data_IF_067281752085
#
_entry.id   IF_067281752085
#
_cell.length_a   1.000
_cell.length_b   1.000
_cell.length_c   1.000
_cell.angle_alpha   90.00
_cell.angle_beta   90.00
_cell.angle_gamma   90.00
#
_symmetry.space_group_name_H-M   'P 1'
#
loop_
_entity.id
_entity.type
_entity.pdbx_description
1 polymer ?
#
# COMPACT_ATOMS: atom_id res chain seq x y z
N UNK A 1 -22.46 -14.24 -54.32
CA UNK A 1 -22.84 -12.85 -53.02
C UNK A 1 -22.53 -13.92 -51.23
N UNK A 2 -21.60 -14.31 -51.23
CA UNK A 2 -20.51 -13.08 -50.21
C UNK A 2 -21.70 -13.12 -48.85
N UNK A 3 -20.62 -14.16 -47.96
CA UNK A 3 -21.18 -13.50 -46.50
C UNK A 3 -20.92 -12.43 -45.84
N UNK A 4 -22.27 -12.16 -44.54
CA UNK A 4 -21.69 -11.25 -43.80
C UNK A 4 -22.64 -11.92 -42.43
N UNK A 5 -21.60 -12.36 -41.35
CA UNK A 5 -22.12 -13.02 -39.75
C UNK A 5 -21.84 -11.69 -39.32
N UNK A 6 -22.94 -10.96 -38.30
CA UNK A 6 -22.69 -10.80 -36.81
C UNK A 6 -21.83 -10.50 -36.40
N UNK A 7 -20.68 -9.19 -35.89
CA UNK A 7 -20.33 -8.65 -34.99
C UNK A 7 -21.16 -8.81 -33.60
N UNK A 8 -21.20 -9.94 -32.63
CA UNK A 8 -21.67 -9.77 -31.69
C UNK A 8 -19.95 -10.38 -31.01
N UNK A 9 -19.72 -9.59 -29.95
CA UNK A 9 -18.54 -10.51 -28.75
C UNK A 9 -17.24 -9.87 -29.31
N UNK A 10 -16.83 -8.89 -29.43
CA UNK A 10 -15.51 -8.05 -28.99
C UNK A 10 -15.40 -7.96 -27.96
N UNK A 11 -15.04 -9.26 -26.84
CA UNK A 11 -14.75 -9.47 -25.90
C UNK A 11 -13.18 -9.51 -25.94
N UNK A 12 -12.35 -8.40 -26.27
CA UNK A 12 -10.87 -8.49 -26.14
C UNK A 12 -10.40 -8.96 -24.95
N UNK A 13 -9.68 -9.95 -24.77
CA UNK A 13 -9.29 -10.56 -23.87
C UNK A 13 -7.85 -9.67 -23.77
N UNK A 14 -7.45 -8.53 -23.18
CA UNK A 14 -6.37 -7.92 -22.76
C UNK A 14 -5.97 -9.16 -21.66
N UNK A 15 -5.52 -10.10 -21.92
CA UNK A 15 -4.60 -11.14 -20.65
C UNK A 15 -3.46 -10.23 -20.16
N UNK A 16 -3.46 -8.82 -20.07
CA UNK A 16 -2.26 -8.54 -18.62
C UNK A 16 -2.90 -8.98 -17.66
N UNK A 17 -2.03 -9.38 -16.80
CA UNK A 17 -2.90 -9.90 -15.20
C UNK A 17 -3.17 -8.38 -14.81
N UNK A 18 -4.29 -7.90 -14.54
CA UNK A 18 -4.26 -6.78 -13.67
C UNK A 18 -4.07 -7.07 -12.39
N UNK A 19 -4.03 -6.24 -11.57
CA UNK A 19 -3.35 -6.11 -10.37
C UNK A 19 -4.54 -6.97 -9.22
N UNK A 20 -3.94 -8.01 -8.87
CA UNK A 20 -5.11 -8.49 -7.38
C UNK A 20 -5.27 -7.21 -6.39
N UNK A 21 -6.22 -6.71 -6.67
CA UNK A 21 -6.83 -5.73 -5.56
C UNK A 21 -7.05 -6.60 -4.32
N UNK A 22 -7.11 -5.77 -2.94
CA UNK A 22 -7.58 -6.08 -1.87
C UNK A 22 -9.14 -6.06 -2.21
N UNK A 23 -9.77 -7.07 -1.30
CA UNK A 23 -11.55 -7.74 -1.74
C UNK A 23 -12.32 -6.89 -1.72
N UNK A 24 -11.83 -5.91 -0.46
CA UNK A 24 -12.40 -4.28 -0.45
C UNK A 24 -12.74 -3.10 -1.28
N UNK A 25 -11.51 -3.20 -2.55
CA UNK A 25 -11.42 -2.21 -3.64
C UNK A 25 -12.32 -3.05 -4.51
N UNK A 26 -12.92 -2.54 -5.50
CA UNK A 26 -13.59 -2.60 -6.90
C UNK A 26 -13.92 -1.29 -7.51
N UNK A 27 -13.72 -1.71 -8.78
CA UNK A 27 -13.61 -0.53 -9.96
C UNK A 27 -15.37 -0.27 -10.12
N UNK A 28 -15.67 1.05 -9.76
CA UNK A 28 -17.35 1.25 -10.51
C UNK A 28 -17.35 0.71 -11.88
N UNK A 29 -18.50 1.03 -11.80
CA UNK A 29 -19.37 0.62 -13.74
C UNK A 29 -19.74 2.00 -14.02
N UNK A 30 -19.56 2.36 -15.11
CA UNK A 30 -19.48 3.52 -15.26
C UNK A 30 -21.26 4.08 -15.61
N UNK A 31 -21.88 3.34 -14.56
CA UNK A 31 -22.83 3.54 -14.34
C UNK A 31 -22.97 3.94 -13.22
N UNK A 32 -22.30 4.15 -12.25
CA UNK A 32 -22.00 4.27 -10.49
C UNK A 32 -21.30 4.99 -10.12
N UNK A 33 -21.07 6.16 -11.09
CA UNK A 33 -20.16 7.25 -11.55
C UNK A 33 -20.88 8.40 -11.66
N UNK A 34 -20.84 9.56 -10.42
CA UNK A 34 -21.80 10.62 -11.03
C UNK A 34 -21.08 11.90 -11.87
N UNK A 35 -21.68 12.61 -13.14
CA UNK A 35 -21.61 13.08 -14.10
C UNK A 35 -20.80 14.22 -13.47
N UNK A 36 -19.35 13.99 -14.08
CA UNK A 36 -18.60 15.45 -13.86
C UNK A 36 -18.10 15.56 -15.12
N UNK A 37 -17.78 16.93 -15.93
CA UNK A 37 -17.63 17.28 -16.75
C UNK A 37 -15.91 16.90 -17.77
N UNK A 38 -15.01 16.14 -16.68
CA UNK A 38 -13.93 15.49 -16.85
C UNK A 38 -14.07 13.65 -16.86
N UNK A 39 -14.80 12.98 -16.96
CA UNK A 39 -15.66 11.53 -16.44
C UNK A 39 -15.26 11.19 -17.86
N UNK A 40 -14.83 11.34 -18.84
CA UNK A 40 -14.44 10.60 -20.13
C UNK A 40 -12.89 10.25 -20.37
N UNK A 41 -12.00 11.86 -19.83
CA UNK A 41 -10.91 11.78 -19.73
C UNK A 41 -10.05 10.51 -18.78
N UNK A 42 -10.99 10.89 -17.51
CA UNK A 42 -10.05 9.99 -16.35
C UNK A 42 -10.70 8.62 -16.50
N UNK A 43 -11.99 8.24 -17.29
CA UNK A 43 -11.62 6.72 -17.40
C UNK A 43 -11.13 6.30 -18.90
N UNK A 44 -10.81 7.33 -20.00
CA UNK A 44 -9.81 7.01 -20.99
C UNK A 44 -8.25 6.43 -20.63
N UNK A 45 -7.66 8.01 -19.11
CA UNK A 45 -6.59 7.18 -18.80
C UNK A 45 -6.48 5.93 -18.31
N UNK A 46 -7.73 5.59 -17.30
CA UNK A 46 -7.82 4.88 -16.46
C UNK A 46 -7.68 2.76 -17.04
N UNK A 47 -8.24 3.41 -18.26
CA UNK A 47 -8.36 2.39 -19.44
C UNK A 47 -6.94 2.00 -20.60
N UNK A 48 -5.88 3.01 -19.68
CA UNK A 48 -4.68 2.85 -20.39
C UNK A 48 -3.43 2.64 -19.16
N UNK A 49 -4.14 3.07 -17.83
CA UNK A 49 -3.57 3.19 -16.44
C UNK A 49 -2.53 1.66 -16.29
N UNK A 50 -1.07 2.02 -16.02
CA UNK A 50 -0.21 1.24 -15.84
C UNK A 50 -0.22 0.08 -14.38
N UNK A 51 -1.53 0.06 -14.19
CA UNK A 51 -1.75 -0.59 -13.14
C UNK A 51 -1.58 -2.14 -12.87
N UNK A 52 -0.54 -2.75 -12.51
CA UNK A 52 0.11 -3.70 -13.12
C UNK A 52 1.20 -4.64 -11.41
N UNK A 53 2.10 -5.63 -11.63
CA UNK A 53 2.68 -5.91 -10.00
C UNK A 53 3.89 -5.52 -11.02
N UNK A 54 4.90 -4.58 -10.47
CA UNK A 54 6.16 -3.99 -10.33
C UNK A 54 6.63 -3.12 -9.41
N UNK A 55 7.53 -2.43 -9.44
CA UNK A 55 7.99 -1.02 -8.66
C UNK A 55 8.46 0.24 -9.25
N UNK A 56 8.26 0.73 -8.81
CA UNK A 56 9.24 2.49 -9.55
C UNK A 56 9.90 2.57 -8.63
N UNK A 57 10.98 3.45 -8.61
CA UNK A 57 11.71 4.08 -8.17
C UNK A 57 12.37 5.81 -8.48
N UNK A 58 12.55 6.86 -7.35
CA UNK A 58 13.66 7.40 -7.65
C UNK A 58 14.66 7.80 -6.69
N UNK A 59 15.73 7.90 -7.07
CA UNK A 59 16.91 8.50 -6.81
C UNK A 59 16.82 9.71 -5.63
N UNK A 60 17.56 9.50 -4.19
CA UNK A 60 17.27 10.91 -3.56
C UNK A 60 18.48 11.61 -4.15
N UNK A 61 18.06 12.87 -4.62
CA UNK A 61 19.19 13.73 -5.35
C UNK A 61 19.40 14.82 -4.28
N UNK A 62 18.78 15.00 -2.74
CA UNK A 62 18.89 15.69 -1.71
C UNK A 62 19.43 15.08 -0.29
N UNK A 63 21.34 15.25 -0.14
CA UNK A 63 22.02 15.11 0.60
C UNK A 63 22.06 14.96 1.96
N UNK A 64 20.84 16.27 2.07
CA UNK A 64 20.68 16.16 3.40
C UNK A 64 19.42 15.31 4.47
N UNK A 65 19.04 14.55 3.12
CA UNK A 65 18.10 13.33 3.56
C UNK A 65 18.60 12.29 3.65
N UNK A 66 18.36 11.35 4.96
CA UNK A 66 19.56 9.99 4.90
C UNK A 66 19.21 8.69 4.70
N UNK A 67 18.05 8.83 3.11
CA UNK A 67 18.07 7.77 2.36
C UNK A 67 18.98 8.15 1.04
N UNK A 68 18.54 6.60 0.00
CA UNK A 68 18.98 7.09 -0.98
C UNK A 68 18.53 6.72 -2.09
N UNK A 69 17.28 6.02 -2.05
CA UNK A 69 16.07 6.22 -2.89
C UNK A 69 14.72 6.11 -2.28
N UNK A 70 13.60 6.21 -2.95
CA UNK A 70 12.01 6.26 -2.65
C UNK A 70 12.05 5.17 -3.55
N UNK A 71 10.67 4.12 -3.15
CA UNK A 71 10.32 2.74 -4.20
C UNK A 71 9.11 2.82 -3.61
N UNK A 72 8.11 2.64 -4.63
CA UNK A 72 6.69 2.16 -4.38
C UNK A 72 6.28 0.74 -5.37
N UNK A 73 5.74 0.28 -4.60
CA UNK A 73 5.86 -1.57 -5.57
C UNK A 73 3.68 -1.80 -5.53
N UNK A 74 3.51 -2.31 -6.44
CA UNK A 74 2.53 -2.88 -6.77
C UNK A 74 2.80 -4.08 -6.44
N UNK A 75 2.13 -5.13 -5.51
CA UNK A 75 1.92 -6.60 -5.57
C UNK A 75 0.43 -6.96 -5.43
N UNK A 76 0.53 -8.03 -5.87
CA UNK A 76 -1.08 -8.81 -5.85
C UNK A 76 -1.16 -9.02 -4.56
N UNK A 77 -2.53 -8.39 -4.02
CA UNK A 77 -2.70 -8.56 -2.67
C UNK A 77 -2.74 -9.61 -1.42
N UNK A 78 -3.02 -10.81 -2.35
CA UNK A 78 -2.56 -12.04 -1.60
C UNK A 78 -1.15 -11.97 -1.07
N UNK A 79 0.05 -11.60 -1.91
CA UNK A 79 0.95 -11.88 -1.71
C UNK A 79 1.65 -10.32 -0.90
N UNK A 80 1.19 -9.16 -0.49
CA UNK A 80 1.56 -7.88 -0.02
C UNK A 80 2.16 -8.68 1.48
N UNK A 81 1.87 -9.33 2.32
CA UNK A 81 2.05 -9.24 3.29
C UNK A 81 3.32 -9.95 3.57
N UNK A 82 3.52 -10.62 2.45
CA UNK A 82 4.85 -11.66 2.08
C UNK A 82 6.14 -10.66 1.58
N UNK A 83 5.53 -9.83 0.94
CA UNK A 83 6.50 -8.87 0.20
C UNK A 83 7.40 -7.86 1.76
N UNK A 84 5.72 -7.50 2.39
CA UNK A 84 6.30 -6.68 3.23
C UNK A 84 7.06 -7.44 4.42
N UNK A 85 6.80 -8.45 5.02
CA UNK A 85 7.65 -8.86 5.66
C UNK A 85 9.38 -9.32 5.40
N UNK A 86 9.36 -9.71 3.74
CA UNK A 86 10.51 -10.04 3.30
C UNK A 86 11.36 -8.44 3.48
N UNK A 87 10.79 -7.19 3.16
CA UNK A 87 10.98 -5.90 3.62
C UNK A 87 11.43 -5.80 4.70
N UNK A 88 10.79 -5.72 5.71
CA UNK A 88 11.01 -5.82 7.04
C UNK A 88 12.09 -6.37 7.73
N UNK A 89 12.55 -7.51 7.14
CA UNK A 89 13.73 -8.55 6.98
C UNK A 89 15.06 -7.87 6.49
N UNK A 90 14.97 -6.79 6.15
CA UNK A 90 16.23 -5.97 6.21
C UNK A 90 16.05 -4.49 6.78
N UNK A 91 15.37 -4.39 6.93
CA UNK A 91 15.49 -2.84 8.43
C UNK A 91 16.14 -3.92 9.89
N UNK A 92 16.64 -2.91 10.75
CA UNK A 92 17.77 -3.58 11.74
C UNK A 92 17.04 -4.40 12.93
N UNK A 93 17.37 -4.57 13.83
CA UNK A 93 16.63 -5.32 14.98
C UNK A 93 16.19 -4.84 16.08
N UNK A 94 15.78 -3.32 16.06
CA UNK A 94 14.62 -2.28 16.52
C UNK A 94 14.24 -1.32 15.51
N UNK A 95 12.72 -0.80 15.79
CA UNK A 95 12.39 -0.20 14.66
C UNK A 95 11.06 0.46 15.41
N UNK A 96 10.94 1.77 15.37
CA UNK A 96 9.34 2.02 15.02
C UNK A 96 7.94 1.50 14.77
N UNK A 97 7.21 1.48 15.19
CA UNK A 97 5.87 1.33 14.54
C UNK A 97 5.45 2.37 13.92
N UNK A 98 5.09 2.47 12.96
CA UNK A 98 3.86 3.43 12.42
C UNK A 98 2.84 3.35 11.90
N UNK A 99 1.57 3.65 12.45
CA UNK A 99 0.16 2.96 11.83
C UNK A 99 -0.87 3.84 12.43
N UNK A 100 -1.80 4.11 11.68
CA UNK A 100 -3.04 4.90 11.78
C UNK A 100 -4.57 4.66 10.87
N UNK A 101 -5.45 5.84 10.86
CA UNK A 101 -6.74 5.98 10.08
C UNK A 101 -5.99 6.81 8.59
N UNK A 102 -6.74 6.33 7.44
CA UNK A 102 -6.46 7.34 6.86
C UNK A 102 -7.07 8.42 6.91
N UNK A 103 -6.50 9.81 6.35
CA UNK A 103 -7.30 11.20 6.27
C UNK A 103 -7.03 11.39 7.90
N UNK A 104 -6.37 10.59 9.01
CA UNK A 104 -5.93 10.81 10.59
C UNK A 104 -4.03 10.96 10.54
N UNK A 105 -3.68 11.75 11.68
CA UNK A 105 -2.24 11.81 11.75
C UNK A 105 -1.84 9.94 12.16
N UNK A 106 -0.99 9.72 11.52
CA UNK A 106 -0.08 8.13 12.02
C UNK A 106 0.59 8.52 13.29
N UNK A 107 0.15 7.79 14.11
CA UNK A 107 1.22 7.16 14.83
C UNK A 107 2.38 7.14 15.18
N UNK A 108 3.82 7.13 15.44
CA UNK A 108 4.55 6.39 15.39
C UNK A 108 5.35 6.33 16.86
N UNK A 109 5.47 5.18 17.12
CA UNK A 109 5.89 4.42 18.42
C UNK A 109 7.35 4.73 18.81
N UNK A 110 7.82 4.53 20.05
CA UNK A 110 9.13 4.93 20.52
C UNK A 110 9.79 3.39 19.65
N UNK A 111 11.07 3.29 19.73
CA UNK A 111 12.03 2.64 18.69
C UNK A 111 12.05 1.29 19.84
N UNK A 112 11.07 0.39 19.37
CA UNK A 112 10.51 -1.29 19.60
C UNK A 112 11.59 -2.08 19.22
N UNK A 113 11.37 -3.54 19.75
CA UNK A 113 12.29 -4.34 19.31
C UNK A 113 11.32 -4.90 17.93
N UNK A 114 11.80 -5.25 16.20
CA UNK A 114 11.01 -5.36 15.75
C UNK A 114 10.43 -6.93 15.19
N UNK A 115 10.96 -7.83 16.24
CA UNK A 115 10.06 -8.91 15.90
C UNK A 115 8.70 -8.74 17.26
N UNK A 116 8.81 -7.79 18.08
CA UNK A 116 7.50 -7.44 19.15
C UNK A 116 6.61 -6.73 18.30
N UNK A 117 7.21 -5.67 17.24
CA UNK A 117 6.19 -4.53 16.19
C UNK A 117 5.35 -5.84 15.35
N UNK A 118 6.37 -6.99 14.68
CA UNK A 118 5.96 -7.61 14.16
C UNK A 118 4.67 -8.46 14.49
N UNK A 119 4.99 -9.24 15.60
CA UNK A 119 3.86 -10.11 16.36
C UNK A 119 2.48 -9.06 16.54
N UNK A 120 2.93 -8.14 17.06
CA UNK A 120 1.50 -7.33 17.21
C UNK A 120 1.11 -7.11 15.71
N UNK A 121 1.06 -6.70 14.89
CA UNK A 121 0.44 -6.02 13.63
C UNK A 121 0.20 -7.85 12.90
N UNK A 122 1.24 -8.77 13.19
CA UNK A 122 0.47 -10.21 12.35
C UNK A 122 -1.15 -10.41 12.72
N UNK A 123 -1.52 -10.21 14.33
CA UNK A 123 -2.67 -10.14 14.61
C UNK A 123 -3.89 -9.48 13.69
N UNK A 124 -3.42 -8.66 13.25
CA UNK A 124 -4.56 -7.71 12.09
C UNK A 124 -3.97 -7.80 10.71
N UNK A 125 -2.87 -9.29 9.82
CA UNK A 125 -2.69 -8.92 8.96
C UNK A 125 -4.06 -8.80 7.88
N UNK A 126 -4.42 -9.36 8.20
CA UNK A 126 -6.13 -8.94 7.08
C UNK A 126 -6.91 -7.97 7.32
N UNK A 127 -6.73 -7.14 8.47
CA UNK A 127 -7.28 -6.01 8.60
C UNK A 127 -5.95 -4.99 8.15
N UNK A 128 -4.69 -5.12 8.01
CA UNK A 128 -3.77 -4.32 7.19
C UNK A 128 -3.37 -4.41 5.75
N UNK A 129 -4.05 -5.58 5.47
CA UNK A 129 -3.58 -5.82 3.66
C UNK A 129 -4.94 -5.66 2.79
N UNK A 130 -6.22 -5.99 3.42
CA UNK A 130 -7.84 -6.06 3.10
C UNK A 130 -8.12 -4.42 3.36
N UNK A 131 -8.19 -3.85 4.55
CA UNK A 131 -9.29 -2.62 4.98
C UNK A 131 -8.18 -0.99 4.51
N UNK A 132 -9.03 -0.52 3.49
CA UNK A 132 -8.54 0.61 3.31
C UNK A 132 -8.71 1.64 3.77
N UNK A 133 -9.57 2.13 5.01
CA UNK A 133 -9.23 2.48 6.12
C UNK A 133 -7.80 2.39 6.84
N UNK A 134 -7.02 1.58 6.57
CA UNK A 134 -5.75 1.48 7.96
C UNK A 134 -4.46 1.72 6.78
N UNK A 135 -3.45 2.67 7.57
CA UNK A 135 -2.33 2.22 7.11
C UNK A 135 -1.29 1.58 8.26
N UNK A 136 -0.49 1.00 7.99
CA UNK A 136 0.63 0.22 8.63
C UNK A 136 1.92 0.61 8.39
N UNK A 137 2.92 0.76 9.25
CA UNK A 137 4.47 0.56 8.86
C UNK A 137 5.53 0.20 9.70
N UNK A 138 6.84 0.51 9.22
CA UNK A 138 8.37 0.00 10.32
C UNK A 138 9.13 1.13 9.97
N UNK A 139 9.13 1.77 10.40
CA UNK A 139 10.47 3.78 10.45
C UNK A 139 11.76 3.06 11.40
N UNK A 140 12.58 3.06 10.60
CA UNK A 140 14.41 2.96 11.18
C UNK A 140 14.83 4.66 10.74
N UNK A 141 15.23 5.29 12.34
CA UNK A 141 15.68 6.81 11.85
C UNK A 141 16.99 7.23 12.58
N UNK A 142 18.33 7.31 12.01
CA UNK A 142 19.34 7.75 12.81
C UNK A 142 19.34 9.28 12.03
N UNK A 143 20.22 9.67 12.77
CA UNK A 143 20.80 10.98 11.60
C UNK A 143 21.17 10.79 10.27
N UNK A 144 21.70 9.67 9.73
CA UNK A 144 22.68 9.24 9.33
C UNK A 144 21.99 8.38 8.00
N UNK A 145 21.10 7.36 8.58
CA UNK A 145 20.23 6.34 7.92
C UNK A 145 18.58 6.80 8.06
N UNK A 146 17.64 6.79 7.42
CA UNK A 146 16.47 6.57 7.35
C UNK A 146 16.42 5.33 6.49
N UNK A 147 14.95 4.51 6.98
CA UNK A 147 14.58 3.08 6.08
C UNK A 147 13.33 3.07 6.18
N UNK A 148 12.32 3.58 5.65
CA UNK A 148 11.22 3.40 6.30
C UNK A 148 10.26 2.19 5.42
N UNK A 149 9.28 1.91 5.43
CA UNK A 149 8.26 0.28 5.02
C UNK A 149 7.01 1.06 5.11
N UNK A 150 5.95 1.06 4.96
CA UNK A 150 4.65 1.38 4.97
C UNK A 150 3.83 0.18 3.69
N UNK A 151 2.67 -0.45 4.29
CA UNK A 151 1.21 -0.36 3.44
C UNK A 151 0.89 0.75 3.77
N UNK A 152 0.36 1.14 2.08
CA UNK A 152 -0.55 2.44 2.08
C UNK A 152 -2.06 2.37 2.24
N UNK A 153 -2.71 3.06 2.34
CA UNK A 153 -4.30 2.53 2.54
C UNK A 153 -4.57 2.00 0.83
N UNK A 154 -4.15 2.27 -0.24
CA UNK A 154 -4.53 1.23 -1.09
C UNK A 154 -4.24 0.56 -1.35
N UNK A 155 -2.83 -0.51 -0.58
CA UNK A 155 -2.35 -1.60 -0.50
C UNK A 155 -1.23 -2.12 -1.36
N UNK A 156 -0.50 -0.96 -1.71
CA UNK A 156 0.74 -1.21 -2.10
C UNK A 156 1.68 -0.61 -0.93
N UNK A 157 2.80 -1.14 -1.57
CA UNK A 157 4.09 -0.90 -0.45
C UNK A 157 4.59 0.78 -0.81
N UNK A 158 5.15 1.11 0.17
CA UNK A 158 5.93 2.80 0.21
C UNK A 158 7.04 2.12 0.82
N UNK A 159 8.11 2.40 0.27
CA UNK A 159 9.52 2.22 0.83
C UNK A 159 10.73 3.14 0.56
N UNK A 160 11.40 3.95 1.45
CA UNK A 160 12.91 4.80 1.79
C UNK A 160 13.62 3.66 2.08
N UNK A 161 14.86 3.59 1.79
CA UNK A 161 15.74 2.81 2.32
C UNK A 161 17.45 3.78 1.05
N UNK A 162 18.44 2.95 2.32
CA UNK A 162 19.73 3.03 1.61
C UNK A 162 20.63 2.04 1.24
N UNK A 163 20.00 0.76 0.77
CA UNK A 163 20.29 -0.19 0.12
C UNK A 163 19.42 -0.81 -1.07
N UNK A 164 20.17 0.12 -1.92
CA UNK A 164 19.47 -0.06 -3.46
C UNK A 164 19.60 -1.74 -4.12
N UNK A 165 20.80 -2.15 -4.01
CA UNK A 165 20.54 -3.44 -4.98
C UNK A 165 20.56 -4.45 -4.09
N UNK A 166 19.93 -4.01 -2.53
CA UNK A 166 19.45 -5.42 -1.92
C UNK A 166 18.16 -5.26 -1.84
N UNK A 167 17.55 -4.20 -2.02
CA UNK A 167 15.99 -3.59 -2.48
C UNK A 167 15.96 -4.49 -4.00
N UNK A 168 16.68 -4.11 -5.13
CA UNK A 168 16.47 -4.80 -6.32
C UNK A 168 16.50 -6.31 -6.26
N UNK A 169 17.14 -7.12 -5.45
CA UNK A 169 17.54 -8.61 -6.01
C UNK A 169 16.50 -8.95 -5.11
N UNK A 170 15.51 -8.12 -4.30
CA UNK A 170 14.22 -8.43 -3.08
C UNK A 170 13.26 -8.80 -4.11
N UNK A 171 13.49 -7.33 -4.98
CA UNK A 171 12.09 -7.32 -5.75
C UNK A 171 12.24 -8.17 -6.79
N UNK A 172 13.05 -8.82 -7.42
CA UNK A 172 13.72 -9.75 -8.21
C UNK A 172 12.99 -11.40 -7.50
N UNK A 173 12.88 -11.62 -6.71
CA UNK A 173 12.56 -13.01 -5.92
C UNK A 173 11.48 -12.98 -6.06
N UNK A 174 10.67 -11.54 -5.92
CA UNK A 174 9.35 -11.75 -5.60
C UNK A 174 8.49 -11.66 -6.93
N UNK A 175 9.49 -11.33 -8.29
CA UNK A 175 8.95 -11.57 -10.26
C UNK A 175 8.73 -10.03 -10.28
N UNK A 176 8.83 -9.09 -9.04
CA UNK A 176 8.24 -7.85 -9.32
C UNK A 176 9.47 -6.93 -10.80
N UNK A 177 9.12 -6.87 -12.01
CA UNK A 177 9.82 -6.04 -12.60
C UNK A 177 9.94 -4.34 -12.40
N UNK A 178 10.98 -3.95 -12.44
CA UNK A 178 11.21 -2.38 -12.46
C UNK A 178 9.70 -1.70 -13.85
N UNK A 179 9.45 -0.95 -13.60
CA UNK A 179 8.31 -0.23 -14.47
C UNK A 179 8.15 1.29 -14.29
N UNK A 180 8.69 1.83 -14.84
CA UNK A 180 8.60 3.46 -15.32
C UNK A 180 7.46 3.93 -15.48
N UNK A 181 7.14 4.24 -15.22
CA UNK A 181 5.84 4.91 -15.02
C UNK A 181 4.05 4.29 -14.81
N UNK A 182 4.51 3.59 -13.57
CA UNK A 182 3.68 2.40 -12.28
C UNK A 182 2.33 3.36 -11.96
N UNK A 183 1.77 2.97 -12.26
CA UNK A 183 0.29 3.50 -11.80
C UNK A 183 -0.40 2.70 -10.83
N UNK A 184 -1.44 3.86 -9.66
CA UNK A 184 -2.12 2.88 -8.61
C UNK A 184 -3.35 3.46 -8.55
N UNK A 185 -3.87 2.01 -7.41
CA UNK A 185 -5.27 2.58 -7.60
C UNK A 185 -5.81 3.56 -7.38
N UNK A 186 -5.66 4.44 -6.32
CA UNK A 186 -5.80 5.84 -5.66
C UNK A 186 -5.98 6.97 -6.57
N UNK A 187 -4.98 7.01 -7.57
CA UNK A 187 -5.26 7.69 -8.59
C UNK A 187 -6.36 7.99 -9.40
N UNK A 188 -7.36 6.65 -8.95
CA UNK A 188 -8.23 6.56 -10.32
C UNK A 188 -9.80 6.48 -9.25
N UNK A 189 -11.06 6.55 -9.81
CA UNK A 189 -12.16 6.43 -8.99
C UNK A 189 -12.40 4.81 -8.89
N UNK A 190 -12.58 4.53 -7.23
CA UNK A 190 -12.56 3.56 -7.09
C UNK A 190 -13.69 3.45 -5.57
N UNK A 191 -14.26 2.06 -5.74
CA UNK A 191 -15.00 2.07 -4.82
C UNK A 191 -14.80 1.09 -3.72
N UNK A 192 -14.60 1.51 -2.20
CA UNK A 192 -14.08 0.93 -1.43
C UNK A 192 -15.76 0.40 -0.46
N UNK A 193 -15.64 -0.62 -0.26
CA UNK A 193 -16.50 -1.40 0.37
C UNK A 193 -15.52 -2.13 1.88
N UNK A 194 -16.30 -1.96 2.96
CA UNK A 194 -15.70 -2.16 4.46
C UNK A 194 -15.80 -3.72 4.31
N UNK A 195 -14.39 -3.70 5.31
CA UNK A 195 -13.73 -5.33 5.14
C UNK A 195 -14.83 -5.86 6.04
N UNK A 196 -15.55 -5.79 7.04
CA UNK A 196 -16.50 -6.49 7.94
C UNK A 196 -17.83 -6.63 7.10
N UNK A 197 -18.24 -6.26 6.07
CA UNK A 197 -18.97 -6.47 5.25
C UNK A 197 -18.86 -7.55 4.71
N UNK A 198 -17.39 -8.19 4.29
CA UNK A 198 -17.29 -8.91 3.01
C UNK A 198 -16.59 -9.93 4.43
N UNK A 199 -16.25 -10.11 5.15
CA UNK A 199 -15.29 -10.86 6.34
C UNK A 199 -16.14 -10.39 7.76
N UNK A 200 -17.02 -11.36 7.74
CA UNK A 200 -17.92 -10.98 8.94
C UNK A 200 -17.08 -11.12 10.19
N UNK A 201 -15.63 -11.71 10.35
CA UNK A 201 -14.91 -11.42 11.31
C UNK A 201 -13.72 -10.68 11.59
N UNK A 202 -13.76 -10.06 10.55
CA UNK A 202 -12.74 -9.02 10.24
C UNK A 202 -12.77 -7.60 11.57
N UNK A 203 -12.33 -7.23 11.95
CA UNK A 203 -12.58 -6.20 13.20
C UNK A 203 -12.67 -4.73 12.22
N UNK A 204 -13.16 -3.48 12.87
CA UNK A 204 -13.26 -2.10 12.67
C UNK A 204 -11.88 -1.70 12.61
N UNK A 205 -11.58 -0.55 11.75
CA UNK A 205 -10.49 -0.12 12.03
C UNK A 205 -9.91 0.54 13.09
N UNK A 206 -10.94 1.03 13.55
CA UNK A 206 -10.41 2.11 14.82
C UNK A 206 -10.29 1.52 15.87
N UNK A 207 -11.38 -0.48 15.77
CA UNK A 207 -11.01 -1.47 16.88
C UNK A 207 -9.68 -1.86 16.45
N UNK A 208 -8.82 -2.12 15.19
CA UNK A 208 -7.16 -2.51 14.85
C UNK A 208 -6.56 -1.30 15.89
N UNK A 209 -6.83 -0.36 15.37
CA UNK A 209 -6.35 1.07 15.99
C UNK A 209 -6.12 0.75 17.78
N UNK A 210 -7.17 0.86 18.42
CA UNK A 210 -7.39 1.19 19.26
C UNK A 210 -6.90 -0.31 20.66
N UNK A 211 -6.51 -1.45 19.55
CA UNK A 211 -5.79 -2.65 20.46
C UNK A 211 -3.87 -2.64 20.21
N UNK A 212 -3.63 -2.05 18.62
CA UNK A 212 -2.45 -1.27 18.62
C UNK A 212 -1.64 -0.17 19.66
N UNK A 213 -2.77 0.63 19.99
CA UNK A 213 -2.56 1.73 21.17
C UNK A 213 -2.40 1.02 22.38
N UNK A 214 -3.48 0.16 22.97
CA UNK A 214 -2.68 -0.90 24.03
C UNK A 214 -1.75 -1.61 24.41
N UNK A 215 -1.13 -2.30 23.23
CA UNK A 215 -0.19 -3.26 22.52
C UNK A 215 0.83 -2.14 22.89
N UNK A 216 1.37 -1.13 22.26
CA UNK A 216 2.24 0.20 21.87
C UNK A 216 2.42 1.06 23.05
N UNK A 217 1.57 0.95 24.21
CA UNK A 217 1.21 2.21 25.04
C UNK A 217 1.13 3.40 24.65
N UNK A 218 0.35 3.67 23.56
CA UNK A 218 0.03 4.86 23.46
C UNK A 218 -1.33 5.68 23.94
N UNK A 219 -1.11 6.72 24.29
CA UNK A 219 -2.41 7.38 24.64
C UNK A 219 -2.53 8.66 23.77
N UNK A 220 -3.19 8.95 22.60
CA UNK A 220 -4.08 9.62 21.87
C UNK A 220 -4.24 10.88 22.53
N UNK A 221 -4.60 10.63 23.91
CA UNK A 221 -5.42 11.82 24.82
C UNK A 221 -4.52 12.72 25.38
N UNK A 222 -2.84 12.47 24.98
CA UNK A 222 -1.66 13.10 25.67
C UNK A 222 -1.99 14.62 24.41
N UNK A 223 -1.27 15.78 25.32
CA UNK A 223 -0.87 17.10 24.16
C UNK A 223 0.39 16.73 24.08
N UNK A 224 0.64 16.85 22.60
CA UNK A 224 2.13 16.75 21.98
C UNK A 224 3.02 17.36 23.27
N UNK A 225 3.75 17.07 23.92
CA UNK A 225 4.98 17.91 24.50
C UNK A 225 6.27 18.40 23.99
N UNK A 226 6.13 18.49 22.79
CA UNK A 226 7.24 19.12 21.71
C UNK A 226 6.58 20.63 20.89
N UNK A 227 5.37 21.11 21.95
CA UNK A 227 4.97 22.44 21.18
C UNK A 227 4.39 23.62 22.70
N UNK A 228 5.52 23.88 23.18
CA UNK A 228 6.02 24.72 24.52
C UNK A 228 7.36 25.40 23.84
#
# INVERSE_FOLDING_TARGET
>A
MMHEPCLKHARLCYLYSMLELPITVRIPSDEEIDYRPDIDEILFKRRKAKIVEGYDLTLNENPRLPYRFQATVNIGNSRLWDLFQALAATLPDKVSCVYGLYEEDNVTTPLLQKQFVLNELEKYRDELTQECQLEAGLLFQTKDILIELGISESKYIRYWGAELERFKLLMKSFRLPFVEGLEFIDEYPKIVTPLRELVRTAKAPETVIYYLDQAFHIDRRAPDPFFD
#
